data_IF_880805134588
#
_entry.id   IF_880805134588
#
_cell.length_a   1.000
_cell.length_b   1.000
_cell.length_c   1.000
_cell.angle_alpha   90.00
_cell.angle_beta   90.00
_cell.angle_gamma   90.00
#
_symmetry.space_group_name_H-M   'P 1'
#
loop_
_entity.id
_entity.type
_entity.pdbx_description
1 polymer ?
#
# COMPACT_ATOMS: atom_id res chain seq x y z
N UNK A 1 36.78 -8.59 -19.04
CA UNK A 1 36.67 -7.92 -17.37
C UNK A 1 35.57 -8.37 -16.66
N UNK A 2 35.83 -9.72 -15.51
CA UNK A 2 34.76 -10.56 -15.19
C UNK A 2 33.88 -9.23 -13.87
N UNK A 3 32.97 -8.49 -14.66
CA UNK A 3 32.32 -8.01 -13.85
C UNK A 3 31.67 -8.75 -12.47
N UNK A 4 31.86 -9.03 -11.57
CA UNK A 4 31.56 -9.95 -10.29
C UNK A 4 30.83 -9.48 -9.37
N UNK A 5 30.37 -7.82 -9.74
CA UNK A 5 29.53 -7.34 -8.47
C UNK A 5 28.41 -6.64 -8.91
N UNK A 6 27.62 -6.98 -9.85
CA UNK A 6 26.35 -7.19 -10.17
C UNK A 6 25.44 -7.62 -8.85
N UNK A 7 25.15 -6.47 -7.79
CA UNK A 7 23.79 -6.78 -7.22
C UNK A 7 22.86 -6.58 -8.26
N UNK A 8 22.38 -7.86 -9.06
CA UNK A 8 21.29 -8.34 -9.23
C UNK A 8 19.61 -8.02 -8.15
N UNK A 9 19.09 -6.58 -8.41
CA UNK A 9 18.08 -6.30 -8.23
C UNK A 9 17.46 -6.58 -9.54
N UNK A 10 17.91 -7.52 -9.88
CA UNK A 10 16.58 -8.22 -10.98
C UNK A 10 15.52 -9.26 -10.03
N UNK A 11 14.51 -8.75 -10.66
CA UNK A 11 13.36 -9.43 -10.22
C UNK A 11 13.81 -11.25 -10.08
N UNK A 12 14.63 -11.62 -9.28
CA UNK A 12 14.67 -12.66 -9.06
C UNK A 12 13.87 -13.54 -7.98
N UNK A 13 12.45 -14.14 -8.94
CA UNK A 13 11.66 -15.20 -7.78
C UNK A 13 12.72 -15.83 -7.26
N UNK A 14 13.07 -15.98 -6.09
CA UNK A 14 13.84 -16.52 -4.94
C UNK A 14 12.28 -17.55 -4.87
N UNK A 15 11.93 -18.95 -5.48
CA UNK A 15 10.76 -19.31 -4.67
C UNK A 15 11.27 -19.77 -3.20
N UNK A 16 10.15 -19.70 -2.53
CA UNK A 16 10.58 -20.16 -1.38
C UNK A 16 9.83 -21.63 -1.66
N UNK A 17 11.03 -22.64 -0.95
CA UNK A 17 11.00 -24.15 -1.60
C UNK A 17 9.14 -24.32 -1.93
N UNK A 18 9.13 -24.43 -3.24
CA UNK A 18 7.62 -24.40 -3.32
C UNK A 18 6.89 -25.54 -2.64
N UNK A 19 5.81 -25.05 -1.59
CA UNK A 19 4.93 -26.04 -1.15
C UNK A 19 4.18 -26.41 -2.28
N UNK A 20 3.98 -28.30 -2.47
CA UNK A 20 3.25 -28.70 -3.14
C UNK A 20 1.67 -27.88 -3.45
N UNK A 21 2.10 -27.47 -4.70
CA UNK A 21 1.15 -26.33 -5.20
C UNK A 21 -0.10 -26.65 -4.53
N UNK A 22 -0.63 -28.03 -4.38
CA UNK A 22 -2.14 -27.95 -3.35
C UNK A 22 -2.28 -27.77 -2.01
N UNK A 23 -1.14 -27.34 -1.30
CA UNK A 23 -1.22 -26.46 0.08
C UNK A 23 -1.60 -25.29 0.19
N UNK A 24 -0.87 -24.49 -0.87
CA UNK A 24 -0.86 -23.31 -1.14
C UNK A 24 -2.31 -22.08 -0.82
N UNK A 25 -3.22 -22.98 -1.80
CA UNK A 25 -4.67 -22.13 -1.72
C UNK A 25 -4.86 -22.31 -0.40
N UNK A 26 -5.20 -23.24 -0.01
CA UNK A 26 -5.88 -23.45 1.63
C UNK A 26 -4.87 -23.10 2.87
N UNK A 27 -3.58 -22.80 2.38
CA UNK A 27 -2.67 -21.85 3.78
C UNK A 27 -3.17 -20.42 3.59
N UNK A 28 -3.03 -19.70 2.48
CA UNK A 28 -3.51 -18.60 1.80
C UNK A 28 -5.00 -18.14 2.58
N UNK A 29 -5.99 -19.15 1.92
CA UNK A 29 -7.75 -18.91 2.60
C UNK A 29 -7.32 -18.80 4.22
N UNK A 30 -6.46 -19.64 5.18
CA UNK A 30 -7.05 -19.71 6.42
C UNK A 30 -5.66 -18.60 6.71
N UNK A 31 -5.02 -18.23 6.25
CA UNK A 31 -4.51 -16.98 6.42
C UNK A 31 -4.84 -15.74 6.40
N UNK A 32 -5.51 -15.52 5.32
CA UNK A 32 -6.38 -14.35 5.31
C UNK A 32 -7.47 -14.40 6.33
N UNK A 33 -8.09 -15.58 6.38
CA UNK A 33 -9.02 -15.50 7.53
C UNK A 33 -8.56 -14.64 8.60
N UNK A 34 -7.47 -15.43 9.31
CA UNK A 34 -6.61 -15.05 10.64
C UNK A 34 -6.30 -13.70 10.33
N UNK A 35 -5.43 -13.10 9.13
CA UNK A 35 -5.19 -11.59 9.32
C UNK A 35 -6.45 -10.88 9.41
N UNK A 36 -7.82 -11.19 8.83
CA UNK A 36 -8.95 -10.16 9.00
C UNK A 36 -9.14 -10.43 10.88
N UNK A 37 -9.40 -11.40 11.23
CA UNK A 37 -9.80 -11.82 12.75
C UNK A 37 -8.79 -11.15 13.53
N UNK A 38 -8.02 -11.67 13.65
CA UNK A 38 -6.34 -10.39 13.70
C UNK A 38 -6.99 -8.67 13.65
N UNK A 39 -7.05 -8.48 12.18
CA UNK A 39 -7.16 -6.86 12.14
C UNK A 39 -8.56 -6.33 12.78
N UNK A 40 -9.61 -7.04 12.65
CA UNK A 40 -10.88 -7.08 13.15
C UNK A 40 -10.61 -6.72 14.72
N UNK A 41 -10.12 -7.70 15.63
CA UNK A 41 -9.67 -7.51 17.05
C UNK A 41 -8.67 -6.52 17.40
N UNK A 42 -8.31 -6.24 16.44
CA UNK A 42 -6.51 -5.07 17.16
C UNK A 42 -7.63 -3.56 16.89
N UNK A 43 -8.36 -3.47 15.67
CA UNK A 43 -9.59 -2.11 15.64
C UNK A 43 -10.49 -2.23 16.73
N UNK A 44 -11.27 -3.59 17.27
CA UNK A 44 -11.91 -3.17 18.34
C UNK A 44 -11.52 -2.95 19.78
N UNK A 45 -10.13 -3.04 19.53
CA UNK A 45 -9.45 -2.20 20.83
C UNK A 45 -9.37 -0.89 21.17
N UNK A 46 -9.79 0.41 20.21
CA UNK A 46 -9.87 1.20 20.01
C UNK A 46 -11.42 2.03 19.54
N UNK A 47 -11.33 3.10 20.33
CA UNK A 47 -12.92 4.04 19.71
C UNK A 47 -12.62 4.38 18.08
N UNK A 48 -13.82 4.34 17.66
CA UNK A 48 -13.89 4.72 16.11
C UNK A 48 -12.81 5.92 15.87
N UNK A 49 -13.04 7.16 16.92
CA UNK A 49 -12.50 8.37 16.38
C UNK A 49 -10.90 7.86 16.19
N UNK A 50 -10.39 7.06 17.78
CA UNK A 50 -8.38 7.36 17.87
C UNK A 50 -8.59 6.31 16.82
N UNK A 51 -9.12 5.10 16.37
CA UNK A 51 -8.73 4.27 15.67
C UNK A 51 -8.36 5.02 13.84
N UNK A 52 -9.19 6.01 13.22
CA UNK A 52 -9.81 6.88 12.64
C UNK A 52 -8.66 7.54 12.33
N UNK A 53 -8.01 8.50 13.30
CA UNK A 53 -6.86 9.39 13.81
C UNK A 53 -5.56 8.85 14.31
N UNK A 54 -5.37 8.90 15.26
CA UNK A 54 -3.96 8.48 16.20
C UNK A 54 -3.30 6.85 15.07
N UNK A 55 -4.11 5.60 15.68
CA UNK A 55 -3.79 4.53 15.37
C UNK A 55 -3.53 4.58 13.73
N UNK A 56 -4.31 5.33 12.76
CA UNK A 56 -4.18 4.81 11.21
C UNK A 56 -3.06 5.79 11.14
N UNK A 57 -2.65 7.44 11.45
CA UNK A 57 -1.74 7.92 11.26
C UNK A 57 -0.39 7.21 11.89
N UNK A 58 -0.02 6.27 12.51
CA UNK A 58 0.84 5.67 13.43
C UNK A 58 1.16 4.36 12.64
N UNK A 59 0.34 3.96 12.27
CA UNK A 59 0.56 2.53 11.39
C UNK A 59 0.74 3.02 9.61
N UNK A 60 0.24 3.66 9.17
CA UNK A 60 0.41 4.22 7.83
C UNK A 60 1.45 4.84 7.71
N UNK A 61 2.41 5.68 8.59
CA UNK A 61 3.64 6.10 8.79
C UNK A 61 4.59 5.01 8.97
N UNK A 62 4.36 3.82 9.32
CA UNK A 62 5.03 2.61 8.97
C UNK A 62 5.06 1.91 7.77
N UNK A 63 3.85 2.10 7.01
CA UNK A 63 3.82 1.31 5.94
C UNK A 63 4.98 1.41 4.67
N UNK A 64 5.87 2.02 4.37
CA UNK A 64 6.86 2.78 3.58
C UNK A 64 8.20 2.45 4.44
N UNK A 65 7.91 1.79 5.52
CA UNK A 65 9.59 0.93 6.23
C UNK A 65 8.98 -0.55 6.08
N UNK A 66 7.64 -0.61 5.96
CA UNK A 66 6.84 -2.09 5.72
C UNK A 66 7.78 -2.52 3.94
N UNK A 67 7.24 -1.74 3.19
CA UNK A 67 7.90 -1.55 2.06
C UNK A 67 9.32 -1.71 1.18
N UNK A 68 9.88 -1.41 2.20
CA UNK A 68 11.32 -0.98 2.35
C UNK A 68 12.05 -2.94 2.42
N UNK A 69 11.55 -3.28 3.76
CA UNK A 69 11.74 -4.49 4.99
C UNK A 69 11.16 -5.08 3.97
N UNK A 70 10.36 -5.57 3.37
CA UNK A 70 9.44 -6.74 2.89
C UNK A 70 10.05 -6.38 0.98
N UNK A 71 9.77 -5.17 0.16
CA UNK A 71 9.76 -5.65 -1.50
C UNK A 71 11.25 -5.26 -1.87
N UNK A 72 11.50 -4.50 -0.91
CA UNK A 72 13.23 -3.42 -1.57
C UNK A 72 14.12 -4.52 -1.14
N UNK A 73 14.33 -4.65 0.50
CA UNK A 73 15.25 -5.56 1.28
C UNK A 73 14.81 -7.17 1.19
N UNK A 74 13.81 -7.74 1.02
CA UNK A 74 12.81 -8.71 0.49
C UNK A 74 13.33 -9.83 1.90
N UNK A 75 13.04 -8.81 2.94
CA UNK A 75 13.07 -9.78 4.34
C UNK A 75 15.33 -10.17 4.96
N UNK A 76 16.14 -10.08 4.07
CA UNK A 76 17.23 -10.28 4.20
C UNK A 76 18.08 -9.18 4.81
N UNK A 77 17.53 -7.98 4.64
CA UNK A 77 18.70 -6.64 5.68
C UNK A 77 17.94 -6.18 6.77
N UNK A 78 18.48 -6.16 8.41
CA UNK A 78 19.83 -6.24 8.10
C UNK A 78 20.15 -8.31 8.37
N UNK A 79 21.19 -8.09 8.39
CA UNK A 79 21.65 -9.40 8.39
C UNK A 79 21.56 -10.14 9.18
N UNK A 80 21.60 -9.56 10.33
CA UNK A 80 21.63 -10.19 11.67
C UNK A 80 19.84 -10.72 11.98
N UNK A 81 18.95 -10.74 11.05
CA UNK A 81 17.95 -11.47 11.59
C UNK A 81 17.68 -12.76 10.79
N UNK A 82 18.73 -12.75 10.41
CA UNK A 82 18.52 -14.18 9.19
C UNK A 82 19.14 -15.23 10.14
N UNK A 83 19.63 -15.45 11.20
CA UNK A 83 19.81 -16.11 12.22
C UNK A 83 18.65 -16.35 12.95
N UNK A 84 17.69 -15.91 13.33
CA UNK A 84 16.75 -15.67 14.07
C UNK A 84 15.77 -16.51 13.36
N UNK A 85 15.22 -17.60 13.85
CA UNK A 85 14.12 -18.33 13.89
C UNK A 85 12.54 -17.89 13.67
N UNK A 86 11.88 -18.33 13.17
CA UNK A 86 10.32 -17.96 13.31
C UNK A 86 10.02 -18.13 14.99
N UNK A 87 8.66 -17.72 15.58
CA UNK A 87 8.96 -16.22 15.05
C UNK A 87 9.52 -15.23 15.68
N UNK A 88 10.29 -15.16 16.29
CA UNK A 88 11.46 -14.58 16.37
C UNK A 88 12.28 -13.44 15.68
N UNK A 89 12.20 -14.16 14.40
CA UNK A 89 12.53 -13.08 12.99
C UNK A 89 11.23 -12.28 12.80
N UNK A 90 10.33 -12.96 12.50
CA UNK A 90 9.00 -12.05 12.24
C UNK A 90 8.59 -10.86 12.99
N UNK A 91 8.88 -11.28 14.35
CA UNK A 91 8.57 -10.21 15.58
C UNK A 91 9.67 -8.78 15.67
N UNK A 92 10.94 -9.36 15.26
CA UNK A 92 11.92 -8.37 15.44
C UNK A 92 11.76 -6.97 14.17
N UNK A 93 11.34 -8.07 13.01
CA UNK A 93 10.94 -6.96 11.53
C UNK A 93 9.47 -6.25 11.75
N UNK A 94 8.12 -6.85 12.69
CA UNK A 94 7.95 -5.81 13.20
C UNK A 94 8.53 -4.37 14.15
N UNK A 95 9.11 -5.40 15.23
CA UNK A 95 9.71 -4.48 15.53
C UNK A 95 10.91 -3.19 15.15
N UNK A 96 11.54 -3.71 14.42
CA UNK A 96 11.80 -2.78 13.15
C UNK A 96 10.88 -1.63 12.36
N UNK A 97 9.67 -2.12 11.98
CA UNK A 97 8.71 -1.31 11.05
C UNK A 97 8.15 -0.25 12.14
N UNK A 98 7.77 -0.77 13.27
CA UNK A 98 7.29 0.06 14.13
C UNK A 98 8.37 1.10 14.92
N UNK A 99 9.72 1.33 15.03
CA UNK A 99 10.64 1.84 15.41
C UNK A 99 10.47 3.38 14.29
N UNK A 100 10.61 2.55 12.84
CA UNK A 100 10.57 3.16 11.79
C UNK A 100 9.30 4.26 11.79
N UNK A 101 7.91 3.51 12.03
CA UNK A 101 6.93 4.02 12.24
C UNK A 101 6.73 5.45 13.08
N UNK A 102 7.13 5.06 14.17
CA UNK A 102 7.52 6.11 15.69
C UNK A 102 8.26 7.24 15.07
N UNK A 103 9.41 6.92 14.75
CA UNK A 103 10.55 8.09 14.06
C UNK A 103 9.89 8.83 13.03
N UNK A 104 9.31 8.69 11.99
CA UNK A 104 8.39 8.88 10.61
C UNK A 104 7.09 9.87 10.98
N UNK A 105 6.15 9.32 12.32
CA UNK A 105 4.91 9.89 13.06
C UNK A 105 5.56 11.05 13.64
N UNK A 106 7.13 11.09 14.66
CA UNK A 106 7.08 12.12 15.39
C UNK A 106 7.86 13.36 14.31
N UNK A 107 8.51 13.03 13.47
CA UNK A 107 8.80 13.64 12.26
C UNK A 107 8.10 15.03 11.81
N UNK A 108 6.99 13.80 11.37
CA UNK A 108 5.58 14.06 10.31
C UNK A 108 4.76 15.18 11.10
N UNK A 109 4.70 14.93 12.53
CA UNK A 109 3.80 15.95 13.08
C UNK A 109 4.62 16.93 14.16
N UNK A 110 6.14 16.78 14.31
CA UNK A 110 6.70 18.06 14.71
C UNK A 110 6.65 18.88 13.86
N UNK A 111 7.24 18.69 12.23
CA UNK A 111 7.38 19.59 10.93
C UNK A 111 6.24 20.24 10.72
N UNK A 112 4.41 19.70 11.02
CA UNK A 112 3.51 20.53 10.76
C UNK A 112 3.60 21.20 11.86
N UNK A 113 3.98 22.92 11.23
CA UNK A 113 3.31 24.23 12.36
C UNK A 113 2.14 23.56 12.74
N UNK A 114 1.45 24.21 14.05
CA UNK A 114 0.13 24.41 14.14
C UNK A 114 -0.82 23.22 14.19
N UNK A 115 -0.17 21.84 14.51
CA UNK A 115 -0.61 20.94 14.31
C UNK A 115 -0.86 20.87 16.10
N UNK A 116 -2.45 20.97 16.21
CA UNK A 116 -2.61 20.77 17.74
C UNK A 116 -4.13 19.51 18.22
N UNK A 117 -3.65 18.37 18.62
CA UNK A 117 -4.84 17.59 18.70
C UNK A 117 -4.22 16.43 17.75
N UNK A 118 -5.31 15.74 17.45
CA UNK A 118 -5.53 14.22 16.16
C UNK A 118 -4.80 14.80 15.31
N UNK A 119 -4.23 13.67 14.31
CA UNK A 119 -3.74 13.75 12.89
C UNK A 119 -4.79 14.50 12.05
N UNK A 120 -4.89 15.63 11.70
CA UNK A 120 -5.91 16.55 11.15
C UNK A 120 -5.93 15.69 8.91
N UNK A 121 -6.81 16.03 9.00
CA UNK A 121 -6.99 15.29 7.28
C UNK A 121 -5.38 15.62 6.57
N UNK A 122 -5.37 17.24 6.66
CA UNK A 122 -3.71 17.49 6.23
C UNK A 122 -2.69 16.21 6.11
N UNK A 123 -2.50 16.47 7.46
CA UNK A 123 -1.30 15.31 8.02
C UNK A 123 -1.55 13.75 7.49
N UNK A 124 -2.92 13.41 7.31
CA UNK A 124 -3.35 11.81 7.22
C UNK A 124 -3.01 11.88 5.62
N UNK A 125 -3.71 12.68 4.78
CA UNK A 125 -3.49 12.29 3.16
C UNK A 125 -2.24 12.62 2.90
N UNK A 126 -1.34 13.61 3.68
CA UNK A 126 -0.09 13.55 2.79
C UNK A 126 0.95 12.33 3.48
N UNK A 127 0.54 11.88 4.52
CA UNK A 127 1.27 10.39 5.17
C UNK A 127 0.84 9.38 3.91
N UNK A 128 -0.86 9.29 3.71
CA UNK A 128 -1.56 8.51 2.56
C UNK A 128 -0.04 8.48 1.57
N UNK A 129 -0.45 10.04 1.05
CA UNK A 129 0.77 10.11 -0.43
C UNK A 129 1.93 9.63 -0.33
N UNK A 130 2.64 9.76 0.75
CA UNK A 130 3.98 9.39 0.54
C UNK A 130 3.89 7.55 0.85
N UNK A 131 2.84 6.90 1.38
CA UNK A 131 3.09 5.31 0.87
C UNK A 131 2.71 5.60 -0.57
N UNK A 132 1.94 6.11 -1.01
CA UNK A 132 1.51 5.86 -2.56
C UNK A 132 2.82 5.83 -3.77
N UNK A 133 3.77 7.18 -3.25
CA UNK A 133 4.60 7.57 -4.07
C UNK A 133 5.59 6.38 -3.81
N UNK A 134 5.84 5.63 -2.26
CA UNK A 134 6.68 4.41 -1.77
C UNK A 134 6.34 3.34 -2.92
N UNK A 135 5.62 2.88 -3.06
CA UNK A 135 5.26 2.07 -4.27
C UNK A 135 5.33 2.32 -5.29
N UNK A 136 5.45 3.52 -6.24
CA UNK A 136 5.52 4.14 -7.20
C UNK A 136 6.76 3.84 -7.64
N UNK A 137 7.65 4.58 -6.32
CA UNK A 137 9.32 3.85 -6.74
C UNK A 137 9.95 3.13 -6.60
N UNK A 138 9.05 1.52 -5.80
CA UNK A 138 9.82 0.57 -5.83
C UNK A 138 9.29 -0.22 -6.75
N UNK A 139 8.02 -0.28 -7.01
CA UNK A 139 7.18 -1.18 -7.99
C UNK A 139 7.39 -0.64 -9.40
N UNK A 140 7.11 0.72 -9.90
CA UNK A 140 7.00 0.83 -11.29
C UNK A 140 8.85 1.40 -11.89
N UNK A 141 9.22 2.10 -10.35
CA UNK A 141 10.60 2.63 -10.93
C UNK A 141 12.07 1.87 -10.33
N UNK A 142 11.25 0.21 -9.86
CA UNK A 142 12.87 0.09 -9.04
C UNK A 142 14.23 0.89 -8.78
N UNK A 143 13.44 1.42 -7.61
CA UNK A 143 14.41 2.84 -6.92
C UNK A 143 14.84 3.90 -8.23
N UNK A 144 14.72 3.61 -9.12
CA UNK A 144 15.41 4.62 -9.84
C UNK A 144 15.02 5.84 -9.88
N UNK A 145 15.92 7.06 -9.74
CA UNK A 145 17.23 6.91 -9.78
C UNK A 145 18.37 6.30 -8.64
N UNK A 146 17.70 6.70 -7.23
CA UNK A 146 18.46 6.23 -6.35
C UNK A 146 19.45 4.69 -6.48
N UNK A 147 19.12 3.70 -7.27
CA UNK A 147 19.44 2.29 -7.46
C UNK A 147 20.35 2.41 -8.86
N UNK A 148 20.71 3.82 -9.42
CA UNK A 148 22.37 3.83 -10.27
C UNK A 148 23.04 4.46 -9.79
N UNK A 149 22.92 4.86 -8.53
CA UNK A 149 23.97 5.96 -7.64
C UNK A 149 24.26 5.18 -6.00
N UNK A 150 23.22 4.10 -5.67
CA UNK A 150 23.39 3.51 -4.33
C UNK A 150 23.64 2.37 -4.05
N UNK A 151 24.79 1.77 -4.28
CA UNK A 151 25.19 0.40 -4.38
C UNK A 151 24.58 -0.59 -2.65
N UNK A 152 24.58 0.44 -1.92
CA UNK A 152 24.49 0.11 -0.13
C UNK A 152 23.18 -0.44 0.17
N UNK A 153 22.81 -1.81 0.28
CA UNK A 153 21.27 -1.68 0.70
C UNK A 153 20.49 -0.76 1.61
N UNK A 154 21.02 -0.33 2.81
CA UNK A 154 20.62 -0.11 3.74
C UNK A 154 20.72 1.79 3.22
N UNK A 155 21.23 2.46 2.47
CA UNK A 155 21.50 3.71 1.92
C UNK A 155 20.54 3.82 0.86
N UNK A 156 20.45 2.86 -0.03
CA UNK A 156 19.49 2.31 -0.70
C UNK A 156 17.77 2.32 -0.19
N UNK A 157 17.19 2.01 0.97
CA UNK A 157 16.41 2.15 1.70
C UNK A 157 16.15 3.07 1.88
N UNK A 158 16.85 3.60 2.80
CA UNK A 158 16.33 4.76 3.87
C UNK A 158 16.69 6.06 2.35
N UNK A 159 17.27 6.67 1.80
CA UNK A 159 17.07 6.80 0.32
C UNK A 159 15.90 7.05 0.03
N UNK A 160 15.45 5.91 -0.83
CA UNK A 160 14.03 5.41 -1.18
C UNK A 160 13.18 6.05 -0.16
N UNK A 161 12.90 6.36 1.34
CA UNK A 161 12.19 6.68 2.02
C UNK A 161 12.19 8.30 1.65
N UNK A 162 13.30 8.27 2.12
CA UNK A 162 13.16 10.22 2.55
C UNK A 162 13.14 10.48 0.83
N UNK A 163 13.36 10.42 -0.32
CA UNK A 163 12.93 10.41 -1.88
C UNK A 163 11.24 10.47 -1.69
N UNK A 164 11.03 9.75 -1.32
CA UNK A 164 9.25 9.49 -1.31
C UNK A 164 8.58 10.26 -0.01
N UNK A 165 9.01 10.58 0.67
CA UNK A 165 8.78 12.14 1.60
C UNK A 165 8.92 13.56 0.75
N UNK A 166 10.03 13.50 0.40
CA UNK A 166 10.58 14.77 -0.16
C UNK A 166 9.66 15.13 -1.92
N UNK A 167 9.32 13.89 -2.45
CA UNK A 167 8.57 14.21 -3.55
C UNK A 167 6.99 14.49 -3.04
N UNK A 168 6.92 13.70 -2.07
CA UNK A 168 5.56 13.86 -1.26
C UNK A 168 5.14 14.99 -0.85
N UNK A 169 6.20 15.91 -0.16
CA UNK A 169 5.89 16.62 0.54
C UNK A 169 6.07 18.11 -0.91
N UNK A 170 6.43 18.01 -2.16
CA UNK A 170 6.85 18.94 -2.81
C UNK A 170 5.46 18.55 -4.10
N UNK A 171 5.11 16.91 -4.73
CA UNK A 171 3.82 16.86 -5.17
C UNK A 171 2.44 17.25 -4.59
N UNK A 172 2.34 16.90 -2.92
CA UNK A 172 1.60 17.62 -2.19
C UNK A 172 1.20 19.55 -2.11
N UNK A 173 2.10 19.72 -1.68
CA UNK A 173 1.86 21.48 -1.52
C UNK A 173 1.48 21.53 -3.56
N UNK A 174 2.17 21.30 -4.61
CA UNK A 174 2.00 21.63 -5.84
C UNK A 174 0.51 20.72 -6.24
N UNK A 175 -0.40 19.87 -5.64
CA UNK A 175 -1.56 19.45 -6.35
C UNK A 175 -2.76 19.49 -5.41
N UNK A 176 -2.57 19.58 -4.08
CA UNK A 176 -3.77 19.67 -2.77
C UNK A 176 -4.32 20.73 -2.58
N UNK A 177 -5.65 20.45 -3.15
CA UNK A 177 -5.84 21.98 -2.52
C UNK A 177 -7.19 21.97 -1.46
N UNK A 178 -7.41 22.27 -0.13
CA UNK A 178 -8.31 22.04 0.76
C UNK A 178 -9.63 22.96 1.13
N UNK A 179 -9.01 23.92 -0.11
CA UNK A 179 -10.21 25.38 0.29
C UNK A 179 -11.92 25.10 -0.08
N UNK A 180 -12.28 23.91 -0.50
CA UNK A 180 -13.34 22.90 -0.33
C UNK A 180 -14.35 23.11 1.36
N UNK A 181 -12.80 22.57 2.17
CA UNK A 181 -12.77 22.49 3.44
C UNK A 181 -13.28 23.67 4.47
N UNK A 182 -12.92 25.02 3.99
CA UNK A 182 -12.74 25.98 4.70
C UNK A 182 -13.98 25.90 5.60
N UNK A 183 -14.78 25.92 5.71
CA UNK A 183 -16.23 25.73 6.95
C UNK A 183 -15.84 24.47 7.87
N UNK A 184 -14.84 23.67 7.71
CA UNK A 184 -14.65 22.41 9.00
C UNK A 184 -14.10 22.94 9.99
N UNK A 185 -14.18 22.37 10.91
CA UNK A 185 -13.01 22.58 12.40
C UNK A 185 -11.91 22.48 12.17
N UNK A 186 -11.27 21.76 11.57
CA UNK A 186 -9.98 20.49 11.40
C UNK A 186 -9.43 21.43 10.15
N UNK A 187 -9.66 22.26 9.48
CA UNK A 187 -9.10 23.32 8.26
C UNK A 187 -8.46 24.88 9.23
N UNK A 188 -7.60 24.91 8.32
CA UNK A 188 -6.36 26.20 8.67
C UNK A 188 -5.81 26.33 7.12
N UNK A 189 -6.51 27.85 7.34
CA UNK A 189 -6.04 28.45 6.16
C UNK A 189 -4.33 28.22 5.74
N UNK A 190 -3.33 28.13 7.03
CA UNK A 190 -1.98 28.21 6.79
C UNK A 190 -1.82 26.83 6.94
N UNK A 191 -2.53 25.97 6.53
CA UNK A 191 -1.98 24.53 6.55
C UNK A 191 -2.44 24.81 4.73
N UNK A 192 -3.27 24.88 4.32
CA UNK A 192 -3.63 24.79 3.09
C UNK A 192 -2.35 25.33 2.08
N UNK A 193 -2.05 24.05 1.15
CA UNK A 193 -1.21 24.08 -0.01
C UNK A 193 -2.19 24.96 -1.11
N UNK A 194 -2.96 25.27 -1.27
CA UNK A 194 -3.98 25.48 -2.31
C UNK A 194 -3.34 25.22 -3.78
N UNK A 195 -3.46 23.75 -3.68
CA UNK A 195 -2.70 23.09 -5.25
C UNK A 195 -3.94 23.22 -6.46
N UNK A 196 -3.93 22.34 -7.44
CA UNK A 196 -4.16 22.80 -8.59
C UNK A 196 -5.55 21.98 -8.20
N UNK A 197 -5.56 20.96 -7.45
CA UNK A 197 -6.35 19.88 -7.86
C UNK A 197 -7.14 19.60 -6.42
N UNK A 198 -8.56 19.53 -6.57
CA UNK A 198 -9.35 19.32 -4.74
C UNK A 198 -8.67 17.69 -3.93
N UNK A 199 -8.39 18.25 -3.08
CA UNK A 199 -7.78 16.97 -2.45
C UNK A 199 -8.51 15.85 -2.12
N UNK A 200 -9.85 15.64 -2.18
CA UNK A 200 -10.42 14.31 -2.48
C UNK A 200 -10.18 13.66 -3.46
N UNK A 201 -10.18 14.63 -4.50
CA UNK A 201 -10.03 14.21 -6.23
C UNK A 201 -9.08 13.50 -6.15
N UNK A 202 -7.84 14.18 -5.91
CA UNK A 202 -6.44 14.21 -6.18
C UNK A 202 -5.80 12.58 -5.26
N UNK A 203 -6.30 12.83 -3.93
CA UNK A 203 -6.61 11.85 -3.29
C UNK A 203 -7.13 10.05 -4.09
N UNK A 204 -8.15 10.23 -3.92
CA UNK A 204 -8.94 9.58 -5.32
C UNK A 204 -8.11 8.76 -6.36
N UNK A 205 -7.93 9.94 -7.41
CA UNK A 205 -7.06 9.49 -8.29
C UNK A 205 -5.61 8.78 -7.48
N UNK A 206 -4.96 9.15 -7.01
CA UNK A 206 -3.51 9.14 -6.58
C UNK A 206 -3.67 7.69 -5.83
N UNK A 207 -4.96 7.42 -5.21
CA UNK A 207 -5.05 5.72 -4.62
C UNK A 207 -5.82 5.17 -5.87
N UNK A 208 -6.33 5.41 -6.60
CA UNK A 208 -6.53 4.97 -8.09
C UNK A 208 -5.35 3.96 -9.00
N UNK A 209 -4.19 5.06 -8.98
CA UNK A 209 -2.59 4.33 -9.70
C UNK A 209 -2.35 3.15 -8.65
N UNK A 210 -2.37 3.23 -7.68
CA UNK A 210 -1.73 2.38 -6.86
C UNK A 210 -2.43 1.17 -7.05
N UNK A 211 -4.11 0.94 -7.08
CA UNK A 211 -4.90 -0.07 -7.47
C UNK A 211 -4.78 -0.48 -9.05
N UNK A 212 -4.39 0.33 -10.07
CA UNK A 212 -4.09 0.23 -11.02
C UNK A 212 -2.42 -0.83 -11.11
N UNK A 213 -1.54 0.08 -10.10
CA UNK A 213 -0.13 -0.69 -10.73
C UNK A 213 -0.12 -2.10 -10.18
N UNK A 214 -0.61 -2.11 -8.97
CA UNK A 214 -0.94 -3.76 -8.30
C UNK A 214 -1.60 -4.36 -8.93
N UNK A 215 -2.55 -4.09 -9.86
CA UNK A 215 -3.85 -4.88 -10.93
C UNK A 215 -2.69 -5.12 -12.06
N UNK A 216 -1.63 -4.06 -12.82
CA UNK A 216 -0.87 -4.40 -13.63
C UNK A 216 0.41 -5.50 -13.50
N UNK A 217 0.78 -5.18 -12.08
CA UNK A 217 1.76 -6.37 -11.52
C UNK A 217 1.04 -7.99 -11.31
N UNK A 218 -0.28 -8.29 -11.06
CA UNK A 218 -0.82 -9.14 -11.22
C UNK A 218 -0.57 -9.73 -12.89
N UNK A 219 -0.39 -9.05 -13.71
CA UNK A 219 -0.81 -9.14 -15.48
C UNK A 219 1.44 -9.04 -15.62
N UNK A 220 2.31 -8.95 -14.67
CA UNK A 220 3.78 -9.05 -15.12
C UNK A 220 3.95 -7.33 -16.20
N UNK A 221 2.66 -6.68 -15.64
CA UNK A 221 3.21 -5.44 -16.62
C UNK A 221 2.84 -5.75 -18.00
N UNK A 222 1.80 -6.81 -18.43
CA UNK A 222 1.57 -7.04 -20.07
C UNK A 222 0.78 -6.41 -20.49
N UNK A 223 1.37 -5.62 -22.01
CA UNK A 223 2.17 -5.83 -22.83
C UNK A 223 3.63 -5.51 -23.24
N UNK A 224 3.66 -4.75 -21.97
CA UNK A 224 5.08 -4.02 -21.58
C UNK A 224 6.00 -4.30 -21.56
N UNK A 225 5.84 -5.69 -20.99
CA UNK A 225 7.06 -6.79 -20.49
C UNK A 225 7.33 -7.83 -22.00
N UNK A 226 6.51 -7.26 -23.01
CA UNK A 226 6.85 -8.14 -24.02
C UNK A 226 8.13 -7.19 -24.93
N UNK A 227 8.84 -5.84 -24.53
CA UNK A 227 9.02 -4.76 -25.28
C UNK A 227 10.49 -4.93 -24.63
N UNK A 228 11.72 -5.92 -25.22
CA UNK A 228 13.02 -5.38 -24.46
C UNK A 228 13.29 -3.81 -24.28
N UNK A 229 13.22 -3.63 -25.11
CA UNK A 229 13.32 -1.67 -25.57
C UNK A 229 12.82 -1.11 -24.25
N UNK A 230 12.28 -1.44 -23.81
CA UNK A 230 11.35 -0.82 -22.17
C UNK A 230 11.79 -1.41 -21.21
N UNK A 231 12.92 -2.52 -20.56
CA UNK A 231 12.89 -3.41 -19.80
C UNK A 231 13.66 -2.68 -19.11
N UNK A 232 14.60 -1.43 -19.56
CA UNK A 232 15.61 -1.08 -18.71
C UNK A 232 14.81 0.51 -18.09
N UNK A 233 15.47 0.72 -16.85
CA UNK A 233 15.19 2.17 -16.58
C UNK A 233 16.07 3.34 -17.49
N UNK A 234 15.75 4.20 -17.08
CA UNK A 234 14.67 5.07 -16.73
C UNK A 234 13.22 4.65 -17.98
N UNK A 235 13.75 4.04 -18.91
CA UNK A 235 12.22 3.85 -20.03
C UNK A 235 11.22 3.21 -19.20
N UNK A 236 11.65 2.19 -18.53
CA UNK A 236 11.20 1.05 -18.23
C UNK A 236 9.92 1.72 -17.40
N UNK A 237 10.71 2.87 -16.49
CA UNK A 237 9.78 3.69 -14.94
C UNK A 237 8.88 4.15 -16.19
N UNK A 238 8.80 4.75 -16.71
CA UNK A 238 8.13 5.92 -17.62
C UNK A 238 7.21 5.37 -18.52
N UNK A 239 7.58 4.05 -19.02
CA UNK A 239 6.20 3.39 -20.09
C UNK A 239 5.14 2.66 -18.79
N UNK A 240 5.98 2.05 -17.53
CA UNK A 240 4.98 1.34 -16.60
C UNK A 240 4.38 2.93 -16.51
N UNK A 241 4.79 3.95 -15.93
CA UNK A 241 4.13 5.29 -15.76
C UNK A 241 3.21 5.65 -16.26
N UNK A 242 3.27 5.41 -17.60
CA UNK A 242 2.51 5.94 -18.69
C UNK A 242 1.09 5.26 -18.30
N UNK A 243 1.42 3.75 -18.40
CA UNK A 243 0.60 2.60 -18.52
C UNK A 243 -0.30 2.99 -17.85
N UNK A 244 0.17 3.13 -16.18
CA UNK A 244 -0.81 3.20 -14.81
C UNK A 244 -1.48 4.69 -14.56
N UNK A 245 -0.73 5.39 -15.61
CA UNK A 245 -1.68 6.89 -15.60
C UNK A 245 -2.80 6.88 -16.26
N UNK A 246 -3.06 6.07 -17.48
CA UNK A 246 -3.75 6.35 -18.71
C UNK A 246 -4.87 5.65 -17.71
N UNK A 247 -4.75 4.35 -17.62
CA UNK A 247 -5.46 3.49 -17.02
C UNK A 247 -6.23 3.70 -15.75
N UNK A 248 -5.60 4.21 -14.99
CA UNK A 248 -6.02 5.27 -13.85
C UNK A 248 -6.65 6.77 -14.24
N UNK A 249 -6.95 7.19 -15.37
CA UNK A 249 -7.32 8.48 -15.41
C UNK A 249 -8.90 7.96 -16.12
N UNK A 250 -8.72 6.86 -16.98
CA UNK A 250 -9.81 6.05 -17.46
C UNK A 250 -10.85 5.87 -16.69
N UNK A 251 -10.45 4.75 -15.58
CA UNK A 251 -11.11 4.09 -14.75
C UNK A 251 -11.75 5.47 -13.51
N UNK A 252 -10.87 6.05 -13.49
CA UNK A 252 -11.44 6.94 -12.36
C UNK A 252 -12.32 7.91 -13.12
N UNK A 253 -12.25 8.57 -14.34
CA UNK A 253 -13.08 9.23 -15.29
C UNK A 253 -13.91 8.76 -15.52
N UNK A 254 -14.51 7.46 -16.05
CA UNK A 254 -15.39 6.68 -15.73
C UNK A 254 -16.34 6.71 -14.50
N UNK A 255 -15.74 6.50 -13.51
CA UNK A 255 -16.35 5.77 -11.90
C UNK A 255 -17.13 7.78 -11.40
N UNK A 256 -16.38 8.82 -11.73
CA UNK A 256 -16.36 10.13 -10.95
C UNK A 256 -17.20 10.71 -12.25
N UNK A 257 -16.90 10.60 -13.40
CA UNK A 257 -17.65 11.58 -14.55
C UNK A 257 -18.90 11.46 -14.93
N UNK A 258 -18.92 9.95 -15.56
CA UNK A 258 -19.42 8.67 -16.17
C UNK A 258 -21.05 8.09 -15.41
N UNK A 259 -19.89 7.86 -14.21
CA UNK A 259 -21.04 7.18 -13.18
C UNK A 259 -21.42 8.10 -12.46
N UNK A 260 -21.30 9.27 -12.33
CA UNK A 260 -21.44 10.23 -11.04
C UNK A 260 -21.31 9.84 -9.75
N UNK A 261 -20.01 9.23 -9.48
CA UNK A 261 -19.80 8.29 -7.95
C UNK A 261 -18.71 9.33 -7.59
N UNK A 262 -19.28 10.13 -6.32
CA UNK A 262 -18.35 10.54 -5.84
C UNK A 262 -16.77 10.41 -5.28
N UNK A 263 -15.76 11.33 -5.29
CA UNK A 263 -14.52 10.64 -4.93
C UNK A 263 -14.07 9.93 -3.73
N UNK A 264 -14.46 10.29 -2.82
CA UNK A 264 -14.45 9.60 -1.65
C UNK A 264 -14.88 8.38 -1.52
N UNK A 265 -16.68 8.17 -2.36
CA UNK A 265 -17.17 6.89 -2.34
C UNK A 265 -16.65 6.13 -3.15
N UNK A 266 -15.61 6.59 -4.77
CA UNK A 266 -14.99 5.87 -5.49
C UNK A 266 -13.61 5.64 -5.21
N UNK A 267 -13.30 6.46 -4.44
CA UNK A 267 -11.67 5.76 -3.46
C UNK A 267 -12.05 4.62 -2.79
N UNK A 268 -12.82 4.67 -1.79
CA UNK A 268 -13.15 3.89 -0.95
C UNK A 268 -13.71 2.32 -1.16
N UNK A 269 -14.99 2.47 -2.03
CA UNK A 269 -15.64 1.60 -3.11
C UNK A 269 -15.07 0.55 -4.13
N UNK A 270 -14.04 1.36 -4.68
CA UNK A 270 -13.59 1.25 -5.89
C UNK A 270 -12.32 1.16 -6.09
N UNK A 271 -11.33 2.08 -5.73
CA UNK A 271 -9.84 2.15 -5.98
C UNK A 271 -8.98 1.28 -4.73
N UNK A 272 -9.66 1.62 -3.26
CA UNK A 272 -9.15 0.63 -2.08
C UNK A 272 -9.59 -0.86 -2.47
N UNK A 273 -11.10 -1.03 -2.62
CA UNK A 273 -11.15 -2.35 -2.86
C UNK A 273 -10.29 -2.62 -4.01
N UNK A 274 -10.37 -2.72 -5.10
CA UNK A 274 -9.14 -3.19 -5.89
C UNK A 274 -7.69 -3.58 -5.73
N UNK A 275 -7.42 -2.58 -4.67
CA UNK A 275 -5.67 -2.43 -4.09
C UNK A 275 -6.34 -3.96 -3.22
N UNK A 276 -6.91 -3.77 -2.24
CA UNK A 276 -6.80 -4.27 -1.15
C UNK A 276 -7.06 -6.01 -2.05
N UNK A 277 -7.88 -6.50 -3.05
CA UNK A 277 -8.31 -7.08 -3.58
C UNK A 277 -7.33 -7.66 -4.56
N UNK A 278 -6.34 -7.06 -4.81
CA UNK A 278 -4.88 -7.70 -5.55
C UNK A 278 -3.94 -7.80 -4.71
N UNK A 279 -4.28 -7.70 -3.55
CA UNK A 279 -2.66 -7.45 -2.93
C UNK A 279 -3.33 -9.33 -2.04
N UNK A 280 -4.44 -9.68 -2.25
CA UNK A 280 -4.85 -11.15 -1.60
C UNK A 280 -4.18 -11.88 -2.80
N UNK A 281 -4.49 -11.87 -4.26
CA UNK A 281 -3.21 -13.62 -4.95
C UNK A 281 -1.57 -12.69 -4.76
N UNK A 282 -1.63 -12.22 -4.68
CA UNK A 282 -0.17 -11.19 -4.48
C UNK A 282 0.20 -12.24 -3.18
N UNK A 283 0.21 -11.69 -1.78
CA UNK A 283 0.52 -12.11 -0.65
C UNK A 283 0.17 -12.94 0.00
N UNK A 284 -1.01 -13.98 -0.11
CA UNK A 284 -1.86 -14.39 0.44
C UNK A 284 -1.53 -16.22 -0.06
N UNK A 285 -1.25 -15.86 -1.99
CA UNK A 285 -1.37 -16.81 -2.41
C UNK A 285 -0.02 -16.85 -2.93
N UNK A 286 0.93 -15.73 -2.70
CA UNK A 286 2.13 -16.11 -3.29
C UNK A 286 2.17 -16.30 -4.88
N UNK A 287 0.83 -15.84 -5.59
CA UNK A 287 0.58 -15.68 -7.47
C UNK A 287 0.96 -17.39 -7.81
N UNK A 288 0.74 -18.13 -6.65
CA UNK A 288 0.96 -19.61 -7.02
C UNK A 288 -0.75 -20.12 -8.01
N UNK A 289 -1.80 -19.59 -7.75
CA UNK A 289 -3.37 -20.20 -7.96
C UNK A 289 -3.37 -20.72 -9.19
N UNK A 290 -2.73 -19.60 -10.38
CA UNK A 290 -2.54 -20.16 -11.28
C UNK A 290 -1.34 -20.30 -12.06
N UNK A 291 -0.42 -20.69 -11.69
CA UNK A 291 1.22 -20.61 -11.98
C UNK A 291 1.51 -21.50 -12.90
N UNK A 292 0.79 -22.38 -13.72
CA UNK A 292 0.42 -23.38 -14.61
C UNK A 292 0.25 -22.74 -16.00
N UNK A 293 -0.86 -21.50 -16.12
CA UNK A 293 -0.99 -20.68 -17.30
C UNK A 293 -0.06 -19.23 -17.47
N UNK A 294 -0.24 -19.54 -18.85
CA UNK A 294 0.85 -18.39 -19.94
C UNK A 294 0.58 -17.01 -19.12
N UNK A 295 0.80 -15.40 -19.33
CA UNK A 295 0.21 -14.18 -19.92
C UNK A 295 -0.85 -14.50 -21.00
N UNK A 296 -0.85 -13.29 -21.27
CA UNK A 296 -1.82 -12.58 -20.32
C UNK A 296 -3.36 -13.45 -19.26
N UNK A 297 -3.00 -14.29 -19.92
CA UNK A 297 -4.51 -15.55 -18.86
C UNK A 297 -3.92 -15.48 -17.28
N UNK A 298 -2.81 -15.85 -17.18
CA UNK A 298 -2.60 -15.88 -15.54
C UNK A 298 -3.16 -14.44 -14.63
N UNK A 299 -2.47 -13.63 -15.56
CA UNK A 299 -2.65 -12.45 -14.99
C UNK A 299 -4.22 -12.08 -15.10
N UNK A 300 -5.07 -12.22 -16.01
CA UNK A 300 -6.29 -12.08 -15.69
C UNK A 300 -7.36 -13.29 -15.10
N UNK A 301 -6.89 -13.93 -14.76
CA UNK A 301 -7.51 -15.20 -13.66
C UNK A 301 -7.29 -14.68 -12.32
N UNK A 302 -5.85 -13.83 -12.16
CA UNK A 302 -5.45 -13.54 -10.97
C UNK A 302 -6.21 -12.08 -10.44
N UNK A 303 -6.55 -11.57 -11.51
CA UNK A 303 -6.81 -10.23 -11.38
C UNK A 303 -8.89 -10.07 -10.61
N UNK A 304 -9.15 -11.56 -11.84
CA UNK A 304 -10.85 -12.08 -11.74
C UNK A 304 -10.57 -12.30 -10.06
N UNK A 305 -9.64 -13.11 -9.12
CA UNK A 305 -9.88 -13.38 -7.93
C UNK A 305 -9.38 -11.89 -7.25
N UNK A 306 -8.86 -11.30 -7.35
CA UNK A 306 -8.68 -10.09 -6.99
C UNK A 306 -9.93 -9.00 -6.81
N UNK A 307 -10.44 -8.85 -8.29
CA UNK A 307 -12.46 -8.07 -8.04
C UNK A 307 -12.93 -8.81 -7.20
N UNK A 308 -12.82 -10.00 -7.12
CA UNK A 308 -13.87 -10.78 -6.43
C UNK A 308 -13.89 -10.41 -4.52
N UNK A 309 -12.58 -10.62 -4.47
CA UNK A 309 -12.09 -10.16 -2.91
C UNK A 309 -12.06 -9.17 -3.28
N UNK A 310 -12.10 -8.28 -3.58
CA UNK A 310 -12.13 -6.68 -3.18
C UNK A 310 -13.95 -6.07 -3.20
N UNK A 311 -14.52 -7.12 -3.79
CA UNK A 311 -15.85 -6.83 -3.93
C UNK A 311 -16.57 -7.69 -2.55
N UNK A 312 -16.19 -8.57 -1.63
CA UNK A 312 -16.59 -9.08 -1.37
C UNK A 312 -15.96 -8.87 0.41
N UNK A 313 -14.50 -8.55 0.27
CA UNK A 313 -14.06 -8.22 1.71
C UNK A 313 -14.13 -7.05 2.24
N UNK A 314 -14.29 -6.19 1.50
CA UNK A 314 -14.83 -4.62 2.36
C UNK A 314 -16.06 -4.38 2.41
N UNK A 315 -16.83 -4.89 2.01
CA UNK A 315 -18.56 -5.75 2.63
C UNK A 315 -18.51 -6.61 4.03
N UNK A 316 -17.82 -7.32 4.10
CA UNK A 316 -17.81 -7.76 5.62
C UNK A 316 -16.86 -6.64 6.35
N UNK A 317 -15.98 -5.57 6.56
CA UNK A 317 -15.65 -4.81 7.34
C UNK A 317 -16.74 -3.33 7.16
N UNK A 318 -17.47 -3.36 5.77
CA UNK A 318 -18.38 -2.48 6.53
C UNK A 318 -19.78 -2.78 6.54
N UNK A 319 -19.96 -4.07 7.30
CA UNK A 319 -21.03 -4.96 8.46
C UNK A 319 -20.55 -4.89 9.17
N UNK A 320 -19.51 -4.98 9.55
CA UNK A 320 -18.92 -5.16 10.96
C UNK A 320 -18.74 -3.54 12.12
N UNK A 321 -18.19 -3.09 10.81
CA UNK A 321 -18.14 -1.58 11.27
C UNK A 321 -19.16 -1.09 12.88
N UNK A 322 -20.47 -1.48 12.74
CA UNK A 322 -21.04 -0.85 14.07
C UNK A 322 -21.23 -2.07 15.10
N UNK A 323 -20.49 -2.82 15.12
CA UNK A 323 -20.50 -4.04 15.85
C UNK A 323 -18.90 -3.46 16.81
N UNK A 324 -17.69 -3.21 15.55
CA UNK A 324 -16.74 -3.31 16.60
C UNK A 324 -16.41 -1.92 16.78
N UNK A 325 -16.69 -0.73 16.27
CA UNK A 325 -16.25 0.76 16.57
C UNK A 325 -17.75 1.57 16.60
N UNK A 326 -18.76 1.37 16.68
CA UNK A 326 -20.11 2.37 16.75
C UNK A 326 -20.57 2.41 15.77
N UNK A 327 -21.86 3.24 15.95
CA UNK A 327 -22.30 3.54 14.75
C UNK A 327 -22.07 4.84 14.25
N UNK A 328 -21.45 5.04 12.93
CA UNK A 328 -20.78 5.79 12.04
C UNK A 328 -21.57 6.27 11.01
N UNK A 329 -21.43 7.91 10.38
CA UNK A 329 -22.26 7.86 9.28
C UNK A 329 -21.72 7.79 7.57
N UNK A 330 -22.51 7.71 6.90
CA UNK A 330 -21.76 7.38 5.85
C UNK A 330 -22.18 8.44 4.40
N UNK A 331 -20.77 8.79 3.88
CA UNK A 331 -21.26 9.82 2.72
C UNK A 331 -20.73 11.38 3.30
N UNK A 332 -21.43 12.08 2.63
CA UNK A 332 -21.51 13.77 3.08
C UNK A 332 -21.82 14.07 3.79
N UNK A 333 -21.12 14.98 4.63
CA UNK A 333 -19.87 15.31 4.43
C UNK A 333 -18.76 15.22 5.30
N UNK A 334 -19.14 14.06 5.90
CA UNK A 334 -18.37 13.67 7.46
C UNK A 334 -17.48 12.23 6.56
N UNK A 335 -18.09 11.53 5.85
CA UNK A 335 -17.63 10.22 5.56
C UNK A 335 -17.05 9.44 6.48
N UNK A 336 -17.68 9.20 7.54
CA UNK A 336 -17.31 9.04 9.06
C UNK A 336 -16.60 7.26 8.74
N UNK A 337 -17.89 6.59 8.32
CA UNK A 337 -17.82 5.38 8.06
C UNK A 337 -16.57 4.59 6.70
N UNK A 338 -16.91 5.57 5.49
CA UNK A 338 -15.57 5.55 4.93
C UNK A 338 -14.60 5.37 5.10
N UNK A 339 -13.88 6.49 5.99
CA UNK A 339 -13.17 6.57 6.44
C UNK A 339 -12.49 5.63 7.41
N UNK A 340 -13.13 5.15 7.97
CA UNK A 340 -13.11 3.66 9.04
C UNK A 340 -12.59 2.71 8.01
N UNK A 341 -13.70 2.77 6.82
CA UNK A 341 -13.21 1.24 5.88
C UNK A 341 -12.19 1.09 5.20
N UNK A 342 -11.42 2.65 4.89
CA UNK A 342 -10.32 2.91 4.43
C UNK A 342 -9.37 2.84 4.98
N UNK A 343 -9.19 3.34 6.25
CA UNK A 343 -8.13 2.56 7.35
C UNK A 343 -8.03 1.13 8.03
N UNK A 344 -9.32 0.60 7.81
CA UNK A 344 -9.30 -0.80 8.37
C UNK A 344 -8.76 -1.53 7.09
N UNK A 345 -8.90 -1.30 6.03
CA UNK A 345 -8.20 -1.88 4.84
C UNK A 345 -6.61 -1.79 4.53
N UNK A 346 -6.26 -0.48 4.70
CA UNK A 346 -5.09 0.21 4.30
C UNK A 346 -4.17 0.18 4.81
N UNK A 347 -4.59 0.68 6.57
CA UNK A 347 -3.75 0.65 7.37
C UNK A 347 -3.34 -0.18 8.77
N UNK A 348 -4.99 -1.15 8.66
CA UNK A 348 -4.81 -2.33 9.68
C UNK A 348 -4.28 -3.79 9.06
N UNK A 349 -5.46 -4.03 7.76
CA UNK A 349 -5.37 -5.59 7.73
C UNK A 349 -4.19 -5.75 6.23
N UNK A 350 -3.78 -4.48 5.46
CA UNK A 350 -2.71 -4.71 4.33
C UNK A 350 -1.62 -4.98 5.08
N UNK A 351 -1.30 -3.91 6.39
CA UNK A 351 0.20 -4.30 7.33
C UNK A 351 0.07 -5.78 7.80
N UNK A 352 -0.99 -6.03 8.44
CA UNK A 352 -0.96 -7.62 8.81
C UNK A 352 -0.85 -8.63 7.46
N UNK A 353 -1.89 -7.81 6.59
CA UNK A 353 -1.48 -9.35 5.59
C UNK A 353 0.23 -9.77 5.21
N UNK A 354 1.21 -8.36 5.41
CA UNK A 354 2.46 -8.03 5.21
C UNK A 354 3.11 -9.00 6.31
N UNK A 355 3.03 -8.59 7.16
CA UNK A 355 3.40 -9.34 8.41
C UNK A 355 3.00 -10.44 8.82
N UNK A 356 1.61 -11.32 8.32
CA UNK A 356 1.53 -12.54 8.17
C UNK A 356 2.66 -13.44 7.02
N UNK A 357 2.26 -12.87 5.77
CA UNK A 357 3.02 -13.89 4.96
C UNK A 357 4.81 -13.26 4.46
N UNK A 358 4.83 -11.85 5.03
CA UNK A 358 6.25 -11.75 4.46
C UNK A 358 7.01 -11.56 5.79
N UNK A 359 6.61 -11.40 7.25
CA UNK A 359 7.63 -11.32 7.99
C UNK A 359 7.61 -12.92 9.01
N UNK A 360 6.56 -13.10 9.30
CA UNK A 360 6.13 -14.23 9.93
C UNK A 360 6.39 -15.94 8.81
N UNK A 361 5.93 -15.68 7.52
CA UNK A 361 6.21 -16.78 6.18
C UNK A 361 5.14 -17.75 7.10
N UNK A 362 4.08 -17.43 6.77
CA UNK A 362 2.54 -18.12 7.60
C UNK A 362 2.78 -18.78 8.97
N UNK A 363 3.91 -18.61 9.82
CA UNK A 363 3.66 -19.23 10.41
C UNK A 363 2.85 -18.61 11.52
N UNK A 364 1.92 -20.03 12.47
CA UNK A 364 2.59 -21.21 12.55
C UNK A 364 1.99 -22.34 11.37
N UNK A 365 0.93 -21.51 10.33
CA UNK A 365 0.69 -22.44 9.57
C UNK A 365 1.63 -23.49 8.47
N UNK A 366 2.70 -22.38 8.46
CA UNK A 366 3.65 -23.48 7.37
C UNK A 366 4.85 -23.60 8.79
N UNK A 367 4.78 -24.71 8.37
CA UNK A 367 5.87 -25.72 9.38
C UNK A 367 6.91 -25.72 8.41
N UNK A 368 8.20 -24.75 8.80
CA UNK A 368 9.81 -25.34 8.06
C UNK A 368 10.68 -26.25 8.66
#
# INVERSE_FOLDING_TARGET
>A
MNNKNNIDVAVVPTPAPALAAGRQPWLGLLGLAAVMLASLALIGCFSGETFASWVTFFVVCGVPVEIVLSMLWRNQYPGWLLSLRQPLRGLAQVGLTLAGAALIALLVFATQAQQVGPPTPFTLMYVIFCVLLTFWLVIAWDCWPLAAVLRHPLALGLGTLLLAYLLGYRLFTWLFDFSALAGAPFYRASLDPHGWVPAFDMLAFAVTTVSVLFACVLLEFWPLSRFPLLARQPGAGLARSALVLLLSAVLYGVGTRWLGIEPVRFMVHGAIALLFGALVPLLMFEGQLFAGSPQPLRGALQLGIAVLAGALLPRLYWAAAPWISGPMSAGAPGYAREFWLASALLAMTFPLLVVFSQFLDFWPLRRR
#
